data_IF_690148101973
#
_entry.id   IF_690148101973
#
_cell.length_a   1.000
_cell.length_b   1.000
_cell.length_c   1.000
_cell.angle_alpha   90.00
_cell.angle_beta   90.00
_cell.angle_gamma   90.00
#
_symmetry.space_group_name_H-M   'P 1'
#
loop_
_entity.id
_entity.type
_entity.pdbx_description
1 polymer ?
#
# COMPACT_ATOMS: atom_id res chain seq x y z
N UNK A 1 -0.08 31.75 3.83
CA UNK A 1 0.48 30.06 4.23
C UNK A 1 2.56 30.27 3.90
N UNK A 2 2.79 29.96 4.47
CA UNK A 2 4.48 30.55 3.73
C UNK A 2 4.80 28.93 3.16
N UNK A 3 5.79 29.48 2.34
CA UNK A 3 6.15 28.19 0.87
C UNK A 3 6.82 27.34 1.40
N UNK A 4 7.73 27.42 2.47
CA UNK A 4 8.32 26.27 3.15
C UNK A 4 7.37 25.66 3.87
N UNK A 5 6.08 26.33 4.90
CA UNK A 5 5.55 25.19 5.00
C UNK A 5 4.88 24.33 4.31
N UNK A 6 3.80 25.20 3.37
CA UNK A 6 3.51 24.34 2.15
C UNK A 6 3.89 23.03 2.04
N UNK A 7 5.49 23.01 1.55
CA UNK A 7 6.25 22.06 0.90
C UNK A 7 6.50 21.32 1.89
N UNK A 8 6.72 21.53 3.54
CA UNK A 8 6.82 20.57 4.68
C UNK A 8 5.46 19.30 4.77
N UNK A 9 4.67 20.43 4.43
CA UNK A 9 3.32 19.51 4.67
C UNK A 9 2.91 18.32 3.36
N UNK A 10 3.58 19.20 2.10
CA UNK A 10 3.30 18.01 0.70
C UNK A 10 4.21 17.10 1.33
N UNK A 11 5.63 17.14 1.71
CA UNK A 11 6.39 16.02 1.46
C UNK A 11 6.36 14.74 2.83
N UNK A 12 5.49 15.35 3.84
CA UNK A 12 5.12 14.71 5.13
C UNK A 12 3.85 13.93 4.56
N UNK A 13 3.04 14.20 3.81
CA UNK A 13 2.06 13.45 2.81
C UNK A 13 2.24 12.80 1.80
N UNK A 14 3.21 12.49 1.72
CA UNK A 14 4.06 11.42 0.32
C UNK A 14 4.92 10.51 1.82
N UNK A 15 4.62 10.25 2.56
CA UNK A 15 5.82 9.68 3.29
C UNK A 15 4.97 7.92 4.09
N UNK A 16 5.77 6.81 4.00
CA UNK A 16 5.21 5.83 5.06
C UNK A 16 6.12 5.37 5.81
N UNK A 17 6.28 5.68 6.78
CA UNK A 17 7.03 5.35 8.40
C UNK A 17 6.87 4.04 8.33
N UNK A 18 7.26 3.28 8.87
CA UNK A 18 7.21 1.80 9.40
C UNK A 18 7.98 1.80 11.22
N UNK A 19 6.95 0.60 11.47
CA UNK A 19 7.29 0.13 13.00
C UNK A 19 7.56 -1.20 12.83
N UNK A 20 8.35 -1.50 13.28
CA UNK A 20 8.68 -3.03 14.05
C UNK A 20 7.49 -3.01 15.25
N UNK A 21 7.12 -4.35 15.03
CA UNK A 21 6.31 -4.30 16.55
C UNK A 21 7.05 -5.27 17.53
N UNK A 22 6.51 -5.09 18.73
CA UNK A 22 6.91 -5.41 20.32
C UNK A 22 7.18 -4.43 20.84
N UNK A 23 7.16 -2.90 20.97
CA UNK A 23 6.66 -1.62 21.45
C UNK A 23 5.38 -1.57 21.57
N UNK A 24 5.11 -0.94 23.32
CA UNK A 24 4.02 -0.37 23.73
C UNK A 24 3.13 0.24 23.10
N UNK A 25 4.10 1.12 22.21
CA UNK A 25 3.31 2.70 21.96
C UNK A 25 4.52 3.06 20.58
N UNK A 26 3.41 3.65 19.71
CA UNK A 26 4.43 4.25 18.45
C UNK A 26 5.39 5.29 18.68
N UNK A 27 6.59 4.68 18.14
CA UNK A 27 7.60 6.42 18.56
C UNK A 27 7.54 7.71 18.21
N UNK A 28 7.83 8.41 18.81
CA UNK A 28 7.51 9.85 18.90
C UNK A 28 7.89 10.54 17.75
N UNK A 29 8.20 10.21 17.12
CA UNK A 29 8.43 10.77 15.73
C UNK A 29 7.49 10.45 14.84
N UNK A 30 6.92 9.00 14.74
CA UNK A 30 6.44 8.60 13.73
C UNK A 30 4.98 9.51 14.51
N UNK A 31 4.27 9.53 15.61
CA UNK A 31 3.36 10.15 16.18
C UNK A 31 3.34 11.70 15.88
N UNK A 32 4.52 12.46 15.56
CA UNK A 32 4.54 13.91 15.07
C UNK A 32 4.11 13.83 13.80
N UNK A 33 4.70 12.72 13.10
CA UNK A 33 4.48 12.12 11.46
C UNK A 33 3.17 12.48 11.32
N UNK A 34 2.58 11.61 12.11
CA UNK A 34 1.08 11.96 11.86
C UNK A 34 -0.10 12.96 12.12
N UNK A 35 0.97 13.35 12.81
CA UNK A 35 0.13 14.90 13.22
C UNK A 35 0.76 15.58 12.40
N UNK A 36 1.37 15.64 11.89
CA UNK A 36 2.13 16.90 10.42
C UNK A 36 1.28 15.80 9.12
N UNK A 37 0.50 15.27 9.08
CA UNK A 37 -0.16 14.98 7.74
C UNK A 37 0.74 13.62 7.52
N UNK A 38 1.85 12.53 7.93
CA UNK A 38 1.53 11.25 7.57
C UNK A 38 0.43 10.39 7.17
N UNK A 39 0.60 9.94 5.90
CA UNK A 39 -1.04 9.07 5.76
C UNK A 39 -1.01 7.99 6.40
N UNK A 40 -0.09 7.49 7.22
CA UNK A 40 -0.50 6.02 7.76
C UNK A 40 1.30 5.50 8.21
N UNK A 41 0.79 4.24 8.15
CA UNK A 41 2.31 3.42 9.04
C UNK A 41 2.71 1.97 8.03
N UNK A 42 3.65 1.62 7.97
CA UNK A 42 3.71 0.09 7.79
C UNK A 42 4.23 -0.38 9.04
N UNK A 43 3.05 -1.23 9.46
CA UNK A 43 3.27 -2.77 10.43
C UNK A 43 3.74 -3.57 9.96
N UNK A 44 5.49 -3.49 11.04
CA UNK A 44 6.51 -4.48 10.58
C UNK A 44 5.70 -5.98 12.06
N UNK A 45 5.20 -6.37 12.47
CA UNK A 45 4.62 -7.37 13.71
C UNK A 45 3.67 -8.21 13.12
N UNK A 46 3.41 -9.39 13.94
CA UNK A 46 2.26 -10.00 13.88
C UNK A 46 1.32 -10.22 15.24
N UNK A 47 0.01 -10.56 14.55
CA UNK A 47 -0.75 -11.15 15.68
C UNK A 47 -1.26 -9.65 17.05
N UNK A 48 -1.48 -10.01 18.28
CA UNK A 48 -1.97 -9.29 18.86
C UNK A 48 -1.08 -7.88 18.82
N UNK A 49 0.40 -7.85 18.69
CA UNK A 49 1.61 -6.37 18.22
C UNK A 49 1.34 -5.60 17.05
N UNK A 50 0.82 -6.65 16.09
CA UNK A 50 0.13 -5.60 14.68
C UNK A 50 -0.82 -5.11 15.34
N UNK A 51 -1.69 -5.74 16.03
CA UNK A 51 -3.07 -5.00 16.25
C UNK A 51 -3.03 -3.63 16.88
N UNK A 52 -2.17 -4.14 17.94
CA UNK A 52 -1.92 -2.65 18.99
C UNK A 52 -1.38 -1.77 18.20
N UNK A 53 -0.12 -1.99 17.59
CA UNK A 53 0.33 -0.70 16.43
C UNK A 53 -0.76 -0.06 15.07
N UNK A 54 -1.17 -0.88 14.60
CA UNK A 54 -2.60 -0.34 13.95
C UNK A 54 -3.98 0.43 14.57
N UNK A 55 -4.02 -0.21 15.59
CA UNK A 55 -4.80 0.51 16.40
C UNK A 55 -4.31 2.03 17.38
N UNK A 56 -2.99 1.86 17.57
CA UNK A 56 -2.54 3.26 17.68
C UNK A 56 -2.30 4.09 16.93
N UNK A 57 -2.09 3.81 15.78
CA UNK A 57 -2.33 4.52 14.37
C UNK A 57 -3.81 4.98 13.82
N UNK A 58 -4.72 4.70 14.55
CA UNK A 58 -5.64 5.03 13.75
C UNK A 58 -6.13 5.67 15.04
N UNK A 59 -5.93 5.45 16.46
CA UNK A 59 -6.35 6.54 17.46
C UNK A 59 -5.75 7.81 17.05
N UNK A 60 -4.65 7.61 16.52
CA UNK A 60 -3.96 8.88 16.28
C UNK A 60 -4.59 9.81 15.28
N UNK A 61 -4.80 8.96 14.22
CA UNK A 61 -5.34 9.26 13.08
C UNK A 61 -6.49 8.47 12.60
N UNK A 62 -7.45 8.59 12.41
CA UNK A 62 -8.56 7.84 12.45
C UNK A 62 -8.92 7.07 10.81
N UNK A 63 -8.49 7.78 9.61
CA UNK A 63 -8.67 7.60 8.29
C UNK A 63 -7.00 7.15 7.96
N UNK A 64 -6.02 6.86 8.78
CA UNK A 64 -4.90 6.91 8.31
C UNK A 64 -4.57 5.11 7.68
N UNK A 65 -4.08 4.74 7.17
CA UNK A 65 -3.20 3.49 6.08
C UNK A 65 -2.60 2.95 7.15
N UNK A 66 -2.93 1.50 7.34
CA UNK A 66 -2.48 0.77 8.49
C UNK A 66 -1.55 -0.40 6.77
N UNK A 67 -0.62 -0.16 6.86
CA UNK A 67 0.38 -1.26 5.76
C UNK A 67 0.64 -2.04 6.55
N UNK A 68 0.66 -3.58 6.25
CA UNK A 68 1.19 -4.71 6.50
C UNK A 68 2.15 -5.38 5.49
N UNK A 69 3.08 -6.09 5.69
CA UNK A 69 3.53 -6.98 4.46
C UNK A 69 2.68 -8.46 4.00
N UNK A 70 1.29 -8.92 5.16
CA UNK A 70 0.45 -9.60 4.82
C UNK A 70 1.31 -10.84 6.32
N UNK A 71 0.58 -12.25 6.07
CA UNK A 71 0.59 -12.98 7.06
C UNK A 71 1.86 -13.60 7.04
N UNK A 72 2.65 -14.46 7.79
CA UNK A 72 3.64 -15.20 7.50
C UNK A 72 4.34 -16.31 6.73
N UNK A 73 4.74 -16.16 5.84
CA UNK A 73 5.40 -17.24 4.49
C UNK A 73 5.74 -16.45 3.32
N UNK A 74 5.01 -15.70 3.45
CA UNK A 74 5.10 -14.43 2.09
C UNK A 74 3.52 -14.97 1.02
N UNK A 75 3.30 -14.04 0.28
CA UNK A 75 2.05 -14.47 -0.46
C UNK A 75 2.77 -15.52 -1.71
N UNK A 76 3.44 -16.04 -1.20
CA UNK A 76 3.87 -17.02 -2.45
C UNK A 76 2.28 -17.47 -3.41
N UNK A 77 2.35 -16.52 -4.78
CA UNK A 77 1.11 -17.13 -4.96
C UNK A 77 0.42 -18.62 -5.52
N UNK A 78 -0.53 -18.84 -4.92
CA UNK A 78 -1.24 -20.25 -5.33
C UNK A 78 -2.21 -20.79 -3.95
N UNK A 79 -1.34 -20.60 -3.10
CA UNK A 79 -2.59 -21.50 -1.51
C UNK A 79 -3.52 -21.23 -0.83
N UNK A 80 -3.52 -19.44 -0.72
CA UNK A 80 -4.92 -18.67 0.16
C UNK A 80 -5.55 -18.05 -1.35
N UNK A 81 -7.15 -17.65 -0.59
CA UNK A 81 -7.71 -16.72 -1.92
C UNK A 81 -7.44 -15.13 -1.47
N UNK A 82 -7.85 -14.26 -2.30
CA UNK A 82 -7.22 -13.06 -1.32
C UNK A 82 -8.59 -12.40 -0.40
N UNK A 83 -9.82 -13.38 -0.08
CA UNK A 83 -10.72 -13.09 0.82
C UNK A 83 -10.31 -13.47 2.15
N UNK A 84 -9.91 -14.36 2.13
CA UNK A 84 -8.83 -15.58 3.04
C UNK A 84 -7.64 -14.26 3.60
N UNK A 85 -6.84 -13.60 3.08
CA UNK A 85 -5.96 -13.10 3.13
C UNK A 85 -6.45 -11.76 3.64
N UNK A 86 -7.60 -10.83 2.88
CA UNK A 86 -8.44 -9.72 3.78
C UNK A 86 -8.65 -9.69 5.30
N UNK A 87 -9.42 -11.07 5.41
CA UNK A 87 -9.62 -11.12 6.70
C UNK A 87 -8.33 -11.24 7.89
N UNK A 88 -7.47 -12.23 7.33
CA UNK A 88 -6.32 -11.61 8.58
C UNK A 88 -5.72 -10.35 8.52
N UNK A 89 -5.51 -9.76 7.75
CA UNK A 89 -5.29 -8.48 7.35
C UNK A 89 -6.22 -7.82 8.41
N UNK A 90 -7.12 -7.42 8.07
CA UNK A 90 -8.30 -7.14 8.89
C UNK A 90 -8.33 -7.11 10.16
N UNK A 91 -8.13 -8.40 10.47
CA UNK A 91 -7.99 -8.77 12.08
C UNK A 91 -6.84 -8.67 12.67
N UNK A 92 -5.32 -7.75 12.17
CA UNK A 92 -4.50 -6.87 12.61
C UNK A 92 -4.86 -5.55 12.35
N UNK A 93 -5.95 -5.36 12.14
CA UNK A 93 -6.29 -3.89 11.84
C UNK A 93 -5.43 -3.15 10.49
N UNK A 94 -5.05 -3.85 9.29
CA UNK A 94 -4.05 -3.56 8.41
C UNK A 94 -5.37 -2.93 7.26
N UNK A 95 -5.32 -2.12 6.56
CA UNK A 95 -6.29 -1.45 5.46
C UNK A 95 -5.46 -1.59 4.27
N UNK A 96 -4.05 -1.67 3.96
CA UNK A 96 -3.18 -1.57 2.99
C UNK A 96 -2.21 -3.37 2.89
N UNK A 97 -2.62 -4.09 1.97
CA UNK A 97 -1.49 -5.21 1.71
C UNK A 97 -0.42 -4.79 1.07
N UNK A 98 0.71 -4.76 1.60
CA UNK A 98 2.24 -4.30 1.06
C UNK A 98 3.18 -5.53 0.46
N UNK A 99 2.45 -6.70 0.50
CA UNK A 99 3.45 -7.70 -0.13
C UNK A 99 2.13 -8.69 -1.20
N UNK A 100 1.75 -7.72 -1.48
CA UNK A 100 0.66 -8.65 -2.47
C UNK A 100 1.86 -8.75 -4.45
N UNK A 101 1.93 -10.19 -4.37
CA UNK A 101 3.23 -10.73 -5.15
C UNK A 101 2.07 -11.06 -6.68
N UNK A 102 2.66 -10.66 -7.79
CA UNK A 102 2.00 -11.03 -9.66
C UNK A 102 1.83 -11.98 -9.25
N UNK A 103 0.59 -12.79 -9.66
CA UNK A 103 0.32 -14.34 -10.01
C UNK A 103 0.65 -14.81 -11.25
N UNK A 104 1.14 -16.06 -11.86
CA UNK A 104 1.99 -16.18 -13.34
C UNK A 104 0.45 -16.66 -14.12
N UNK A 105 -0.45 -16.82 -13.81
CA UNK A 105 -1.73 -17.57 -14.35
C UNK A 105 -2.93 -16.66 -14.85
N UNK A 106 -3.48 -16.68 -15.49
CA UNK A 106 -4.40 -15.73 -16.14
C UNK A 106 -5.45 -15.50 -15.05
N UNK A 107 -5.74 -14.08 -15.19
CA UNK A 107 -6.44 -13.53 -13.64
C UNK A 107 -6.30 -13.78 -12.47
N UNK A 108 -5.22 -14.60 -12.26
CA UNK A 108 -4.81 -14.82 -10.68
C UNK A 108 -4.41 -13.56 -9.66
N UNK A 109 -3.56 -13.00 -10.59
CA UNK A 109 -3.55 -11.35 -9.69
C UNK A 109 -4.83 -10.30 -9.82
N UNK A 110 -5.49 -9.93 -11.13
CA UNK A 110 -6.68 -9.64 -11.14
C UNK A 110 -8.16 -9.97 -9.59
N UNK A 111 -7.79 -11.38 -9.60
CA UNK A 111 -8.95 -11.91 -8.64
C UNK A 111 -8.26 -11.92 -7.53
N UNK A 112 -7.32 -11.96 -7.19
CA UNK A 112 -6.57 -11.80 -5.82
C UNK A 112 -7.13 -10.24 -5.33
N UNK A 113 -5.83 -9.39 -6.20
CA UNK A 113 -6.41 -7.49 -5.73
C UNK A 113 -8.00 -7.09 -5.49
N UNK A 114 -9.23 -8.24 -6.52
CA UNK A 114 -10.53 -7.74 -6.70
C UNK A 114 -11.20 -8.21 -4.99
N UNK A 115 -10.63 -9.32 -5.13
CA UNK A 115 -10.97 -9.95 -3.49
C UNK A 115 -10.41 -8.98 -2.41
N UNK A 116 -8.95 -8.59 -2.46
CA UNK A 116 -8.99 -7.80 -1.29
C UNK A 116 -9.77 -6.11 -1.34
N UNK A 117 -10.04 -5.77 -2.42
CA UNK A 117 -10.19 -4.45 -2.64
C UNK A 117 -11.74 -4.72 -2.04
N UNK A 118 -12.70 -5.58 -2.20
CA UNK A 118 -13.66 -6.23 -1.47
C UNK A 118 -14.39 -6.19 -0.59
N UNK A 119 -13.39 -6.01 0.02
CA UNK A 119 -13.27 -6.56 1.77
C UNK A 119 -12.25 -5.16 2.12
N UNK A 120 -12.09 -3.78 1.76
CA UNK A 120 -11.94 -2.97 1.85
C UNK A 120 -10.23 -2.75 2.28
N UNK A 121 -9.62 -3.45 1.77
CA UNK A 121 -8.25 -3.68 2.35
C UNK A 121 -7.49 -3.66 0.44
N UNK A 122 -6.63 -2.20 0.79
CA UNK A 122 -5.75 -2.10 -0.37
C UNK A 122 -4.81 -2.69 -0.76
N UNK A 123 -4.98 -3.45 -2.24
CA UNK A 123 -3.47 -4.40 -2.90
C UNK A 123 -2.54 -3.09 -3.18
N UNK A 124 -1.22 -3.46 -2.81
CA UNK A 124 0.03 -2.80 -3.54
C UNK A 124 0.50 -4.10 -4.10
N UNK A 125 0.89 -3.85 -5.09
CA UNK A 125 0.84 -4.95 -6.09
C UNK A 125 2.58 -4.79 -6.54
N UNK A 126 3.29 -6.13 -6.29
CA UNK A 126 4.99 -6.10 -6.60
C UNK A 126 5.56 -7.01 -6.36
N UNK A 127 6.82 -6.62 -6.63
CA UNK A 127 7.92 -5.18 -6.83
C UNK A 127 7.34 -5.86 -8.53
N UNK A 128 7.20 -4.59 -9.07
CA UNK A 128 7.06 -3.81 -10.23
C UNK A 128 8.49 -3.39 -10.70
N UNK A 129 9.28 -4.18 -11.64
CA UNK A 129 10.59 -3.43 -11.84
C UNK A 129 10.88 -3.07 -13.41
N UNK A 130 9.89 -3.03 -14.29
CA UNK A 130 9.57 -2.47 -15.25
C UNK A 130 10.00 -3.61 -16.58
N UNK A 131 9.95 -4.92 -16.01
CA UNK A 131 10.83 -5.72 -17.04
C UNK A 131 10.29 -7.43 -16.60
N UNK A 132 10.54 -8.13 -17.52
CA UNK A 132 9.82 -9.78 -17.05
C UNK A 132 8.25 -9.54 -17.66
N UNK A 133 7.84 -10.41 -17.06
CA UNK A 133 5.66 -10.42 -17.60
C UNK A 133 5.04 -9.04 -17.30
N UNK A 134 4.50 -8.06 -17.55
CA UNK A 134 4.20 -7.00 -17.41
C UNK A 134 2.52 -7.28 -17.35
N UNK A 135 1.57 -8.27 -17.58
CA UNK A 135 0.63 -8.82 -18.04
C UNK A 135 -0.39 -8.74 -16.57
N UNK A 136 0.15 -9.25 -15.24
CA UNK A 136 0.22 -9.34 -13.82
C UNK A 136 -0.38 -7.60 -13.76
N UNK A 137 0.57 -6.79 -14.04
CA UNK A 137 0.34 -5.21 -13.80
C UNK A 137 -0.84 -4.55 -14.47
N UNK A 138 -0.63 -4.86 -15.91
CA UNK A 138 -1.77 -4.86 -16.54
C UNK A 138 -3.05 -5.03 -16.24
N UNK A 139 -2.96 -6.29 -15.88
CA UNK A 139 -4.54 -7.09 -15.54
C UNK A 139 -5.00 -6.16 -14.17
N UNK A 140 -3.77 -6.03 -13.60
CA UNK A 140 -4.42 -5.63 -11.99
C UNK A 140 -4.51 -3.57 -12.14
N UNK A 141 -3.89 -2.85 -13.23
CA UNK A 141 -4.73 -1.85 -13.31
C UNK A 141 -5.52 -1.64 -14.17
N UNK A 142 -6.28 -2.45 -14.85
CA UNK A 142 -7.93 -2.78 -16.01
C UNK A 142 -8.41 -2.93 -14.78
N UNK A 143 -8.25 -4.18 -13.42
CA UNK A 143 -8.99 -4.05 -12.22
C UNK A 143 -8.96 -2.74 -11.35
N UNK A 144 -8.28 -2.07 -11.44
CA UNK A 144 -8.55 -0.60 -10.35
C UNK A 144 -7.65 -0.93 -8.93
N UNK A 145 -6.74 -1.98 -9.25
CA UNK A 145 -6.03 -2.32 -7.79
C UNK A 145 -5.47 -0.45 -7.47
N UNK A 146 -5.59 -0.32 -6.79
CA UNK A 146 -5.19 1.01 -5.86
C UNK A 146 -3.86 1.38 -5.78
N UNK A 147 -2.81 0.63 -5.52
CA UNK A 147 -1.19 0.64 -5.46
C UNK A 147 -0.72 -0.41 -6.02
N UNK A 148 0.67 0.08 -6.37
CA UNK A 148 1.50 -0.53 -7.32
C UNK A 148 3.03 -0.56 -6.38
N UNK A 149 3.89 -1.01 -6.09
CA UNK A 149 5.07 -1.28 -5.31
C UNK A 149 5.97 -1.44 -6.10
N UNK A 150 6.92 -0.17 -6.35
CA UNK A 150 8.06 -0.57 -7.42
C UNK A 150 9.40 -0.85 -6.44
N UNK A 151 10.16 -2.03 -7.46
CA UNK A 151 11.31 -2.93 -6.65
C UNK A 151 12.08 -1.79 -7.02
N UNK A 152 13.37 -2.54 -7.02
CA UNK A 152 14.80 -1.52 -7.46
C UNK A 152 15.07 -2.61 -9.04
N UNK A 153 15.34 -1.36 -9.71
CA UNK A 153 15.80 -0.14 -10.14
C UNK A 153 14.84 0.61 -10.33
N UNK A 154 13.52 0.22 -10.91
CA UNK A 154 12.04 0.70 -11.13
C UNK A 154 12.02 1.67 -10.22
N UNK A 155 12.03 1.97 -8.86
CA UNK A 155 11.83 2.73 -8.06
C UNK A 155 12.19 4.06 -8.17
N UNK A 156 13.69 4.68 -8.81
CA UNK A 156 14.16 5.52 -9.17
C UNK A 156 14.49 5.76 -10.79
N UNK A 157 13.50 5.08 -11.08
CA UNK A 157 13.86 5.03 -12.80
C UNK A 157 12.27 5.86 -13.43
N UNK A 158 12.59 6.98 -13.97
CA UNK A 158 11.80 7.73 -14.74
C UNK A 158 11.13 6.78 -15.92
N UNK A 159 12.11 6.47 -16.70
CA UNK A 159 11.87 5.52 -17.88
C UNK A 159 10.46 4.29 -17.00
N UNK A 160 10.81 4.01 -16.42
CA UNK A 160 10.16 2.37 -16.07
C UNK A 160 9.01 2.72 -15.34
N UNK A 161 8.59 3.96 -14.49
CA UNK A 161 7.57 4.42 -13.62
C UNK A 161 6.73 5.32 -14.47
N UNK A 162 7.80 6.31 -14.94
CA UNK A 162 6.73 7.52 -15.70
C UNK A 162 6.18 6.95 -17.54
N UNK A 163 7.18 6.09 -17.54
CA UNK A 163 7.02 5.70 -19.05
C UNK A 163 6.55 4.33 -19.42
N UNK A 164 6.80 3.40 -18.55
CA UNK A 164 6.12 2.01 -18.68
C UNK A 164 4.52 2.09 -17.83
N UNK A 165 4.74 2.03 -16.54
CA UNK A 165 3.60 2.62 -15.35
C UNK A 165 2.63 2.91 -15.97
N UNK A 166 2.96 4.55 -16.01
CA UNK A 166 1.88 5.15 -16.15
C UNK A 166 1.86 5.49 -17.32
N UNK A 167 2.76 5.70 -18.18
CA UNK A 167 2.48 5.64 -19.86
C UNK A 167 1.61 4.75 -20.82
N UNK A 168 2.76 3.72 -20.67
CA UNK A 168 1.90 2.78 -21.84
C UNK A 168 1.38 1.70 -21.08
N UNK A 169 0.95 1.51 -20.19
CA UNK A 169 0.57 0.60 -18.84
C UNK A 169 -0.54 1.64 -18.22
N UNK A 170 -0.62 2.91 -18.64
CA UNK A 170 -1.90 3.52 -18.24
C UNK A 170 -2.18 3.63 -16.39
N UNK A 171 -1.36 3.38 -15.84
CA UNK A 171 -1.68 3.42 -14.14
C UNK A 171 -1.86 4.94 -13.55
N UNK A 172 -3.08 5.11 -13.10
CA UNK A 172 -3.35 6.54 -12.31
C UNK A 172 -3.68 6.01 -10.66
N UNK A 173 -3.45 4.86 -10.50
CA UNK A 173 -3.31 4.84 -8.70
C UNK A 173 -1.72 5.46 -8.21
N UNK A 174 -1.89 4.74 -7.09
CA UNK A 174 -0.46 4.98 -5.92
C UNK A 174 0.65 4.30 -6.61
N UNK A 175 1.58 4.59 -6.55
CA UNK A 175 2.95 4.14 -6.77
C UNK A 175 3.68 4.02 -5.24
N UNK A 176 3.87 3.29 -4.84
CA UNK A 176 5.08 2.88 -3.83
C UNK A 176 6.44 2.86 -3.88
N UNK A 177 7.45 3.90 -3.25
CA UNK A 177 8.32 3.21 -3.88
C UNK A 177 9.16 1.79 -3.09
N UNK A 178 10.28 1.58 -3.17
CA UNK A 178 11.22 0.68 -2.74
C UNK A 178 11.14 1.25 -1.62
N UNK A 179 11.51 0.43 0.05
CA UNK A 179 11.84 0.78 1.36
C UNK A 179 13.57 1.27 1.31
N UNK A 180 13.57 2.57 1.47
CA UNK A 180 15.01 3.33 1.20
C UNK A 180 15.80 2.65 2.02
N UNK A 181 15.31 1.92 3.34
CA UNK A 181 16.52 1.15 3.84
C UNK A 181 16.79 -0.20 3.40
N UNK A 182 16.58 -0.27 1.96
CA UNK A 182 17.00 -1.52 1.15
C UNK A 182 18.59 -1.36 0.76
N UNK A 183 19.49 -2.18 0.86
CA UNK A 183 20.70 -1.87 1.02
C UNK A 183 21.43 -1.46 -0.79
N UNK A 184 20.47 -1.39 -1.72
CA UNK A 184 20.89 -0.75 -2.74
C UNK A 184 20.52 0.28 -3.14
N UNK A 185 19.09 0.70 -2.37
CA UNK A 185 19.19 2.39 -2.28
C UNK A 185 19.98 2.93 -1.20
N UNK A 186 20.24 2.30 -0.12
CA UNK A 186 21.53 3.20 0.78
C UNK A 186 22.90 2.92 -0.19
N UNK A 187 23.05 1.98 -0.53
CA UNK A 187 24.68 2.11 -1.27
C UNK A 187 24.55 2.87 -2.47
N UNK A 188 23.66 3.15 -3.37
CA UNK A 188 23.33 3.82 -4.58
C UNK A 188 23.27 5.35 -4.65
N UNK A 189 21.99 5.60 -3.18
CA UNK A 189 21.63 7.56 -3.26
C UNK A 189 21.60 7.71 -2.10
N UNK A 190 21.29 6.99 -0.94
CA UNK A 190 21.11 7.36 0.49
C UNK A 190 19.80 7.48 0.27
N UNK A 191 19.12 7.20 1.30
CA UNK A 191 17.69 7.44 2.11
C UNK A 191 16.87 8.83 1.43
N UNK A 192 17.47 9.93 1.67
CA UNK A 192 17.33 11.28 1.25
C UNK A 192 17.25 11.91 -0.58
N UNK A 193 18.20 10.98 -0.82
CA UNK A 193 18.39 11.39 -2.53
C UNK A 193 17.58 10.68 -3.11
N UNK A 194 17.54 9.17 -2.51
CA UNK A 194 16.34 7.77 -3.05
C UNK A 194 15.18 8.87 -3.07
N UNK A 195 14.55 9.11 -2.62
CA UNK A 195 13.07 9.76 -1.98
C UNK A 195 12.71 10.94 -3.00
N UNK A 196 14.02 11.96 -3.03
CA UNK A 196 13.79 12.90 -4.54
C UNK A 196 13.76 12.15 -5.68
N UNK A 197 14.81 11.30 -5.57
CA UNK A 197 15.09 10.59 -7.02
C UNK A 197 13.84 9.76 -7.61
N UNK A 198 12.93 9.34 -6.06
CA UNK A 198 11.33 8.25 -6.58
C UNK A 198 10.51 9.30 -6.81
N UNK A 199 10.83 10.39 -6.03
CA UNK A 199 9.47 11.56 -6.73
C UNK A 199 9.76 11.77 -8.29
N UNK A 200 11.05 12.05 -8.81
CA UNK A 200 11.16 12.53 -9.81
C UNK A 200 10.73 11.48 -10.89
N UNK A 201 11.19 10.32 -10.56
CA UNK A 201 10.52 9.15 -11.18
C UNK A 201 9.13 8.76 -11.18
N UNK A 202 8.60 9.47 -10.80
CA UNK A 202 7.08 9.52 -10.43
C UNK A 202 6.36 8.68 -8.96
N UNK A 203 7.23 7.86 -8.29
CA UNK A 203 6.50 7.33 -7.34
C UNK A 203 5.96 8.28 -6.48
N UNK A 204 4.52 8.21 -5.74
CA UNK A 204 3.78 8.68 -4.73
C UNK A 204 4.19 8.64 -3.06
N UNK A 205 4.41 7.31 -2.87
CA UNK A 205 4.37 7.26 -1.52
C UNK A 205 5.67 6.33 -0.99
N UNK A 206 6.83 7.27 -0.37
CA UNK A 206 7.58 7.02 -0.18
C UNK A 206 7.84 5.78 1.29
N UNK A 207 8.76 4.79 0.84
CA UNK A 207 8.51 3.62 2.27
C UNK A 207 9.75 3.98 3.14
N UNK A 208 9.50 4.38 3.90
CA UNK A 208 10.55 4.87 5.57
C UNK A 208 10.84 2.90 6.04
N UNK A 209 11.38 2.38 5.48
CA UNK A 209 11.59 0.91 6.36
C UNK A 209 12.05 0.77 7.21
N UNK A 210 12.15 -0.25 8.49
CA UNK A 210 12.12 -0.41 9.67
C UNK A 210 13.52 -0.54 10.24
N UNK A 211 14.39 0.06 9.35
CA UNK A 211 15.80 0.29 9.79
C UNK A 211 15.99 1.82 9.73
N UNK A 212 14.60 3.02 9.52
CA UNK A 212 14.81 4.13 9.50
C UNK A 212 14.58 4.76 10.87
N UNK A 213 15.59 5.71 11.00
CA UNK A 213 15.33 6.23 12.37
C UNK A 213 14.55 7.98 12.20
N UNK A 214 14.41 8.68 13.17
CA UNK A 214 14.12 10.03 12.99
C UNK A 214 15.13 10.86 12.58
N UNK A 215 16.06 10.74 11.90
CA UNK A 215 16.85 11.86 11.53
C UNK A 215 16.58 11.55 9.63
N UNK A 216 16.09 10.33 9.37
CA UNK A 216 16.12 10.35 7.75
C UNK A 216 14.81 10.97 7.31
N UNK A 217 13.88 11.57 8.23
CA UNK A 217 12.79 12.65 8.26
C UNK A 217 12.96 13.85 7.30
N UNK A 218 13.78 14.24 8.15
CA UNK A 218 14.14 15.44 8.36
C UNK A 218 15.30 15.44 7.47
N UNK A 219 16.34 14.58 7.18
CA UNK A 219 17.13 14.68 5.83
C UNK A 219 16.43 14.63 4.89
N UNK A 220 15.42 13.69 4.37
CA UNK A 220 14.32 13.89 3.20
C UNK A 220 13.98 15.32 2.93
N UNK A 221 12.97 15.63 4.17
CA UNK A 221 12.92 17.00 4.03
C UNK A 221 13.71 18.25 3.80
N UNK A 222 15.33 17.97 3.98
CA UNK A 222 16.23 19.06 2.99
C UNK A 222 16.76 18.90 2.15
N UNK A 223 16.68 17.50 1.98
CA UNK A 223 16.79 17.04 0.27
C UNK A 223 16.26 17.21 -0.49
N UNK A 224 14.48 17.17 -0.16
CA UNK A 224 13.53 17.96 -0.98
C UNK A 224 13.48 19.47 -1.14
N UNK A 225 13.53 20.20 -0.14
CA UNK A 225 13.56 22.00 -0.52
C UNK A 225 14.70 22.20 -1.21
N UNK A 226 15.68 21.55 -1.40
CA UNK A 226 17.21 21.89 -2.22
C UNK A 226 16.80 21.42 -3.43
N UNK A 227 16.15 20.11 -3.77
CA UNK A 227 15.83 19.70 -5.47
C UNK A 227 14.82 20.90 -5.64
N UNK A 228 14.00 20.94 -5.05
CA UNK A 228 12.71 22.16 -5.12
C UNK A 228 13.34 23.45 -5.71
N UNK A 229 14.03 23.64 -4.79
CA UNK A 229 15.33 25.25 -5.05
C UNK A 229 15.99 24.95 -6.07
N UNK A 230 16.44 24.02 -6.76
CA UNK A 230 17.57 24.09 -7.76
C UNK A 230 16.71 23.95 -9.06
N UNK A 231 15.54 23.11 -8.49
CA UNK A 231 14.55 23.26 -9.64
C UNK A 231 14.44 21.84 -10.53
N UNK A 232 15.09 20.75 -10.06
CA UNK A 232 15.38 19.26 -9.89
C UNK A 232 13.45 18.48 -9.74
N UNK A 233 12.69 18.87 -8.85
CA UNK A 233 11.51 18.68 -8.16
C UNK A 233 10.69 19.46 -8.50
N UNK A 234 10.14 19.88 -8.86
CA UNK A 234 8.58 20.72 -9.33
C UNK A 234 7.50 19.89 -8.05
N UNK A 235 7.27 21.24 -7.40
CA UNK A 235 6.56 21.19 -6.77
C UNK A 235 4.71 20.46 -6.58
N UNK A 236 4.91 20.51 -8.09
CA UNK A 236 3.14 20.41 -8.86
C UNK A 236 3.63 18.87 -8.75
N UNK A 237 4.86 18.00 -8.43
CA UNK A 237 4.72 16.22 -8.73
C UNK A 237 4.41 16.37 -7.40
N UNK A 238 5.11 16.82 -6.24
CA UNK A 238 4.48 16.28 -4.77
C UNK A 238 2.99 16.55 -4.64
N UNK A 239 2.15 17.59 -5.15
CA UNK A 239 1.27 18.01 -5.25
C UNK A 239 0.13 16.82 -5.59
N UNK A 240 0.87 16.52 -7.09
CA UNK A 240 0.27 15.30 -7.67
C UNK A 240 -0.01 13.95 -6.54
N UNK A 241 1.35 13.70 -6.48
CA UNK A 241 1.73 12.72 -5.54
C UNK A 241 0.43 12.57 -4.17
N UNK A 242 0.94 13.59 -3.40
CA UNK A 242 -0.38 13.91 -2.14
C UNK A 242 -1.61 13.57 -2.51
N UNK A 243 -1.93 14.17 -3.76
CA UNK A 243 -3.43 14.27 -3.87
C UNK A 243 -3.88 12.56 -4.53
N UNK A 244 -2.93 11.78 -4.77
CA UNK A 244 -2.79 10.24 -5.09
C UNK A 244 -3.32 9.44 -3.70
N UNK A 245 -2.02 10.03 -3.13
CA UNK A 245 -2.30 9.20 -1.80
C UNK A 245 -3.34 9.76 -1.07
N UNK A 246 -3.64 10.62 -0.74
CA UNK A 246 -4.91 11.03 -0.32
C UNK A 246 -6.43 10.24 -0.68
N UNK A 247 -6.08 9.74 -1.90
CA UNK A 247 -6.86 9.21 -2.43
C UNK A 247 -7.54 7.92 -2.24
N UNK A 248 -6.13 7.64 -2.14
CA UNK A 248 -5.80 5.82 -1.68
C UNK A 248 -6.06 5.72 0.09
N UNK A 249 -6.17 6.99 0.87
CA UNK A 249 -6.24 6.92 2.21
C UNK A 249 -7.66 7.07 2.59
N UNK A 250 -8.17 8.12 1.50
CA UNK A 250 -9.76 8.02 1.67
C UNK A 250 -10.72 6.44 1.17
N UNK A 251 -9.95 6.38 0.24
CA UNK A 251 -10.78 5.02 -0.03
C UNK A 251 -10.54 3.96 0.60
N UNK A 252 -9.63 3.87 1.92
CA UNK A 252 -8.94 2.79 2.58
C UNK A 252 -9.74 3.25 3.83
N UNK A 253 -10.26 3.98 4.44
CA UNK A 253 -11.21 4.40 5.44
C UNK A 253 -12.59 4.49 5.48
N UNK A 254 -12.86 4.64 4.39
CA UNK A 254 -14.50 4.35 3.85
C UNK A 254 -14.56 2.91 3.77
N UNK A 255 -15.88 2.71 5.53
CA UNK A 255 -16.52 1.49 5.96
C UNK A 255 -16.50 0.50 4.70
N UNK A 256 -16.22 -0.82 4.33
CA UNK A 256 -16.34 -1.75 3.57
C UNK A 256 -17.79 -2.36 3.74
N UNK A 257 -19.10 -1.89 3.50
CA UNK A 257 -20.41 -2.42 2.96
C UNK A 257 -19.85 -3.94 2.31
N UNK A 258 -19.63 -4.85 2.99
CA UNK A 258 -19.36 -6.28 2.78
C UNK A 258 -21.22 -6.93 2.65
N UNK A 259 -21.81 -6.94 1.52
CA UNK A 259 -22.81 -7.81 1.27
C UNK A 259 -22.98 -9.05 2.32
N UNK A 260 -24.04 -8.26 3.37
CA UNK A 260 -24.23 -9.55 4.17
C UNK A 260 -24.09 -11.23 3.87
N UNK A 261 -23.55 -11.65 3.84
CA UNK A 261 -23.80 -13.16 3.37
C UNK A 261 -25.05 -13.66 3.83
N UNK A 262 -26.57 -12.85 3.46
CA UNK A 262 -27.35 -13.42 3.65
C UNK A 262 -28.31 -14.37 2.85
N UNK A 263 -27.93 -15.30 3.23
CA UNK A 263 -28.87 -16.66 1.80
C UNK A 263 -28.02 -17.52 1.54
N UNK A 264 -26.83 -18.31 2.00
CA UNK A 264 -26.46 -19.34 1.40
C UNK A 264 -27.77 -20.54 0.62
N UNK A 265 -27.57 -20.80 -0.62
CA UNK A 265 -28.66 -21.20 -1.25
C UNK A 265 -29.09 -23.28 -0.77
N UNK A 266 -28.27 -23.13 0.39
CA UNK A 266 -28.12 -24.47 0.91
C UNK A 266 -29.02 -24.62 1.66
N UNK A 267 -30.14 -23.80 2.48
CA UNK A 267 -31.02 -23.71 3.45
C UNK A 267 -32.69 -23.99 2.69
N UNK A 268 -32.71 -24.54 1.45
CA UNK A 268 -34.34 -25.02 1.47
C UNK A 268 -34.00 -26.62 1.86
N UNK A 269 -35.06 -26.82 2.71
CA UNK A 269 -36.17 -27.88 3.39
C UNK A 269 -35.92 -29.06 2.12
N UNK A 270 -34.82 -29.88 2.41
CA UNK A 270 -34.93 -30.95 1.60
C UNK A 270 -36.56 -31.60 1.52
N UNK A 271 -37.14 -31.57 0.55
CA UNK A 271 -38.57 -32.02 0.11
C UNK A 271 -38.62 -33.67 0.55
N UNK A 272 -39.31 -33.85 1.40
CA UNK A 272 -39.98 -35.14 2.31
C UNK A 272 -39.92 -35.84 0.60
N UNK A 273 -39.38 -37.07 0.45
CA UNK A 273 -39.72 -38.14 -0.25
C UNK A 273 -40.67 -38.58 0.61
N UNK A 274 -42.18 -38.18 -0.38
CA UNK A 274 -43.60 -38.97 -0.58
C UNK A 274 -43.36 -40.12 -0.82
N UNK A 275 -43.45 -40.94 0.02
CA UNK A 275 -43.91 -42.58 -0.24
C UNK A 275 -45.32 -43.10 -1.13
N UNK A 276 -44.91 -43.42 -1.95
CA UNK A 276 -45.91 -43.98 -2.97
C UNK A 276 -46.59 -45.15 -2.92
N UNK A 277 -47.50 -45.55 -2.29
CA UNK A 277 -48.57 -46.41 -2.20
C UNK A 277 -48.94 -46.91 -3.33
N UNK A 278 -48.82 -48.36 -3.50
CA UNK A 278 -49.46 -48.61 -4.43
C UNK A 278 -50.83 -49.43 -5.43
N UNK A 279 -51.72 -49.47 -6.27
CA UNK A 279 -52.22 -50.21 -6.56
C UNK A 279 -52.23 -49.27 -8.29
N UNK A 280 -52.83 -50.60 -9.68
CA UNK A 280 -53.05 -51.51 -9.22
C UNK A 280 -52.77 -52.56 -10.37
#
# INVERSE_FOLDING_TARGET
MNTLHRLAVLVDSCLLPSVRGGAPELPEWILRGLERGTPGVAVHADGTAARAASDAVRAAVPDALTGHPGPRGGTQNGTQNGSAAAAELMAVGANLHLGVGPDPRADGTRDFVSDLQAHGVAAALGPFTGSGNLRPFAEAAAAGVRAISAGVPATVSGHTISGVLRGELGYSGVVLSAPLDEPTIVDGWGAPGAAVLAWIAGADLIRLGPGSGPGVRDAIHAATARAVGDGDLPVARLEEAAARVSRLRRWASEPCLVPSSAGSPLDRPRAADEHRPAAR
#
